data_IF_680534641963
#
_entry.id   IF_680534641963
#
_cell.length_a   1.000
_cell.length_b   1.000
_cell.length_c   1.000
_cell.angle_alpha   90.00
_cell.angle_beta   90.00
_cell.angle_gamma   90.00
#
_symmetry.space_group_name_H-M   'P 1'
#
loop_
_entity.id
_entity.type
_entity.pdbx_description
1 polymer ?
#
# COMPACT_ATOMS: atom_id res chain seq x y z
N UNK A 1 18.08 11.15 -11.91
CA UNK A 1 17.34 11.78 -10.31
C UNK A 1 15.67 10.64 -10.22
N UNK A 2 16.29 9.85 -9.08
CA UNK A 2 15.93 8.34 -8.82
C UNK A 2 14.47 9.13 -7.80
N UNK A 3 13.43 8.28 -8.54
CA UNK A 3 12.13 8.46 -8.05
C UNK A 3 11.31 7.46 -7.09
N UNK A 4 10.52 8.00 -6.20
CA UNK A 4 9.72 7.15 -5.32
C UNK A 4 8.62 7.27 -5.10
N UNK A 5 7.85 6.12 -5.14
CA UNK A 5 5.99 6.20 -5.20
C UNK A 5 5.77 5.17 -3.67
N UNK A 6 5.25 5.46 -2.76
CA UNK A 6 4.52 4.86 -1.42
C UNK A 6 3.17 5.00 -2.11
N UNK A 7 2.91 2.96 -2.07
CA UNK A 7 1.25 2.89 -2.78
C UNK A 7 0.91 2.00 -1.74
N UNK A 8 -0.22 3.20 -1.04
CA UNK A 8 -1.24 2.37 0.10
C UNK A 8 -2.14 1.27 -0.47
N UNK A 9 -2.17 0.00 -0.27
CA UNK A 9 -2.85 -0.93 -1.59
C UNK A 9 -3.92 -1.41 -0.44
N UNK A 10 -5.19 -1.42 -0.73
CA UNK A 10 -6.56 -1.41 0.27
C UNK A 10 -7.13 -2.19 -0.98
N UNK A 11 -8.01 -3.61 -0.02
CA UNK A 11 -8.89 -4.31 -0.28
C UNK A 11 -10.45 -3.51 -0.35
N UNK A 12 -11.33 -3.24 -1.12
CA UNK A 12 -12.33 -2.81 -1.13
C UNK A 12 -13.38 -4.19 -0.74
N UNK A 13 -13.08 -5.07 0.20
CA UNK A 13 -13.65 -6.59 0.63
C UNK A 13 -14.02 -6.27 2.31
N UNK A 14 -15.07 -5.49 2.16
CA UNK A 14 -15.91 -4.99 3.36
C UNK A 14 -16.47 -6.39 3.33
N UNK A 15 -15.90 -6.90 4.67
CA UNK A 15 -16.88 -8.00 5.20
C UNK A 15 -17.66 -7.10 6.39
N UNK A 16 -18.59 -6.75 6.24
CA UNK A 16 -19.02 -5.93 7.30
C UNK A 16 -20.25 -5.22 6.65
N UNK A 17 -21.51 -5.46 6.93
CA UNK A 17 -22.76 -4.80 6.83
C UNK A 17 -22.88 -3.69 5.88
N UNK A 18 -22.79 -3.67 4.89
CA UNK A 18 -23.26 -2.53 3.42
C UNK A 18 -23.57 -3.05 2.15
N UNK A 19 -24.87 -4.00 2.95
CA UNK A 19 -25.70 -4.18 1.43
C UNK A 19 -26.65 -3.34 1.15
N UNK A 20 -25.82 -2.39 0.05
CA UNK A 20 -26.39 -1.65 0.09
C UNK A 20 -24.78 -0.99 -1.44
N UNK A 21 -25.52 -0.94 -2.90
CA UNK A 21 -25.34 -1.46 -4.10
C UNK A 21 -24.60 0.06 -4.68
N UNK A 22 -23.37 0.67 -4.32
CA UNK A 22 -23.47 2.29 -4.79
C UNK A 22 -21.84 2.52 -3.84
N UNK A 23 -20.86 2.28 -5.17
CA UNK A 23 -19.97 2.52 -4.97
C UNK A 23 -19.43 3.94 -4.78
N UNK A 24 -20.26 4.67 -4.74
CA UNK A 24 -20.87 6.40 -4.71
C UNK A 24 -20.93 6.81 -3.87
N UNK A 25 -21.41 6.22 -2.37
CA UNK A 25 -21.72 7.16 -1.46
C UNK A 25 -21.04 7.98 -1.07
N UNK A 26 -21.40 9.16 -0.82
CA UNK A 26 -21.35 10.45 -0.46
C UNK A 26 -21.33 10.76 0.88
N UNK A 27 -20.23 11.03 1.98
CA UNK A 27 -21.15 11.53 3.09
C UNK A 27 -21.24 12.96 3.07
N UNK A 28 -22.49 13.50 4.22
CA UNK A 28 -22.76 14.97 3.95
C UNK A 28 -21.90 15.67 3.97
N UNK A 29 -20.47 15.54 3.99
CA UNK A 29 -18.94 16.58 3.87
C UNK A 29 -18.58 16.71 2.28
N UNK A 30 -19.23 15.84 1.68
CA UNK A 30 -19.21 15.58 -0.27
C UNK A 30 -17.88 14.89 0.19
N UNK A 31 -17.19 13.82 0.83
CA UNK A 31 -16.27 12.48 0.89
C UNK A 31 -16.86 11.09 0.52
N UNK A 32 -16.54 10.80 -0.48
CA UNK A 32 -16.44 9.53 -0.76
C UNK A 32 -16.07 8.24 0.72
N UNK A 33 -17.58 7.74 1.30
CA UNK A 33 -17.19 6.86 2.28
C UNK A 33 -16.34 6.20 2.39
N UNK A 34 -16.42 5.24 0.82
CA UNK A 34 -15.25 4.17 0.96
C UNK A 34 -13.87 4.73 0.46
N UNK A 35 -13.83 5.73 0.10
CA UNK A 35 -12.12 5.77 0.36
C UNK A 35 -11.61 5.88 1.94
N UNK A 36 -12.58 7.03 2.61
CA UNK A 36 -11.93 7.49 4.09
C UNK A 36 -12.12 6.22 4.96
N UNK A 37 -13.01 5.22 4.37
CA UNK A 37 -12.89 3.83 5.21
C UNK A 37 -11.59 3.06 4.72
N UNK A 38 -11.20 3.11 3.45
CA UNK A 38 -9.54 2.47 3.07
C UNK A 38 -8.66 3.73 3.42
N UNK A 39 -8.72 4.69 3.59
CA UNK A 39 -7.53 5.07 4.42
C UNK A 39 -7.17 5.01 5.94
N UNK A 40 -8.51 4.30 7.17
CA UNK A 40 -8.50 3.78 7.85
C UNK A 40 -7.97 2.42 7.72
N UNK A 41 -8.36 1.76 7.24
CA UNK A 41 -7.65 0.30 6.86
C UNK A 41 -6.26 -0.23 6.77
N UNK A 42 -5.90 1.02 5.66
CA UNK A 42 -4.21 0.97 5.74
C UNK A 42 -3.83 1.58 6.70
N UNK A 43 -4.55 2.86 7.55
CA UNK A 43 -3.33 3.08 9.10
C UNK A 43 -3.48 1.62 9.72
N UNK A 44 -4.47 1.16 10.25
CA UNK A 44 -4.56 -0.06 11.28
C UNK A 44 -4.13 -1.00 10.71
N UNK A 45 -3.73 -1.41 9.46
CA UNK A 45 -3.43 -2.96 8.93
C UNK A 45 -1.77 -2.64 8.25
N UNK A 46 -1.66 -1.57 8.05
CA UNK A 46 -0.06 -1.15 7.39
C UNK A 46 0.66 -0.94 8.60
N UNK A 47 2.08 -1.80 8.01
CA UNK A 47 3.34 -1.70 8.84
C UNK A 47 3.93 0.12 7.98
N UNK A 48 4.52 0.57 9.00
CA UNK A 48 4.64 1.81 8.39
C UNK A 48 5.80 1.87 7.04
N UNK A 49 5.57 2.71 6.02
CA UNK A 49 6.84 2.70 4.81
C UNK A 49 6.94 4.36 4.88
N UNK A 50 8.39 4.53 4.90
CA UNK A 50 9.07 5.89 4.94
C UNK A 50 10.13 5.75 3.84
N UNK A 51 10.22 6.89 3.43
CA UNK A 51 10.93 7.66 2.55
C UNK A 51 11.51 8.71 2.72
N UNK A 52 12.63 9.12 2.38
CA UNK A 52 13.89 10.22 2.92
C UNK A 52 14.37 10.64 1.54
N UNK A 53 13.97 11.34 1.04
CA UNK A 53 14.77 12.31 -0.16
C UNK A 53 16.35 13.06 0.56
N UNK A 54 17.03 12.36 0.17
CA UNK A 54 18.94 12.93 0.28
C UNK A 54 18.95 13.84 -1.11
N UNK A 55 20.72 14.99 -0.86
CA UNK A 55 20.75 15.26 -2.03
C UNK A 55 21.01 14.43 -3.30
N UNK A 56 21.78 13.55 -2.75
CA UNK A 56 22.26 12.16 -3.91
C UNK A 56 21.80 11.33 -4.17
N UNK A 57 20.09 11.20 -3.56
CA UNK A 57 19.04 9.89 -3.56
C UNK A 57 18.24 9.72 -2.81
N UNK A 58 17.47 8.75 -2.67
CA UNK A 58 16.40 8.56 -1.95
C UNK A 58 16.73 6.95 -0.72
N UNK A 59 16.48 7.24 -0.02
CA UNK A 59 16.66 6.29 1.49
C UNK A 59 14.74 5.72 1.16
N UNK A 60 14.97 4.07 1.27
CA UNK A 60 13.03 3.62 1.65
C UNK A 60 13.18 2.45 2.89
N UNK A 61 12.16 3.00 4.00
CA UNK A 61 12.87 2.06 4.83
C UNK A 61 11.04 1.33 5.65
N UNK A 62 11.05 0.15 5.36
CA UNK A 62 9.86 -0.21 5.57
C UNK A 62 9.65 -1.32 7.04
N UNK A 63 8.91 -1.42 7.91
CA UNK A 63 8.73 -1.95 9.35
C UNK A 63 7.74 -3.04 8.73
N UNK A 64 8.82 -4.05 9.23
CA UNK A 64 8.09 -5.27 8.90
C UNK A 64 7.85 -5.80 10.55
N UNK A 65 6.49 -6.66 10.34
CA UNK A 65 6.03 -7.29 11.28
C UNK A 65 6.29 -8.59 11.19
N UNK A 66 7.03 -9.20 12.13
CA UNK A 66 7.54 -10.65 12.08
C UNK A 66 6.35 -10.99 13.13
N UNK A 67 4.87 -11.77 11.80
CA UNK A 67 4.42 -12.54 12.97
C UNK A 67 5.27 -13.96 13.60
N UNK A 68 5.20 -14.63 14.45
CA UNK A 68 5.97 -15.48 15.04
C UNK A 68 6.43 -16.61 14.29
N UNK A 69 7.67 -17.12 14.37
CA UNK A 69 8.90 -17.96 13.94
C UNK A 69 7.83 -19.49 13.23
N UNK A 70 6.98 -19.38 12.95
CA UNK A 70 6.55 -20.50 12.32
C UNK A 70 6.61 -20.33 10.56
N UNK A 71 6.77 -21.01 9.55
CA UNK A 71 5.73 -21.39 8.19
C UNK A 71 6.13 -20.80 7.26
N UNK A 72 6.77 -19.79 7.33
CA UNK A 72 7.07 -18.59 6.18
C UNK A 72 8.81 -17.78 6.19
N UNK A 73 9.31 -19.68 5.29
CA UNK A 73 11.15 -19.42 5.07
C UNK A 73 11.53 -17.89 4.41
N UNK A 74 10.13 -17.21 3.63
CA UNK A 74 10.37 -15.50 2.59
C UNK A 74 9.35 -14.75 3.29
N UNK A 75 10.31 -14.30 4.57
CA UNK A 75 9.80 -12.44 4.77
C UNK A 75 9.00 -11.89 3.39
N UNK A 76 7.84 -11.18 3.54
CA UNK A 76 7.25 -10.60 2.98
C UNK A 76 7.59 -9.11 2.48
N UNK A 77 7.93 -9.21 0.91
CA UNK A 77 8.59 -7.83 0.93
C UNK A 77 7.60 -6.72 0.46
N UNK A 78 8.50 -5.55 1.38
CA UNK A 78 7.37 -4.26 1.08
C UNK A 78 7.64 -3.06 -0.37
N UNK A 79 9.39 -3.29 -0.31
CA UNK A 79 10.08 -2.37 -1.44
C UNK A 79 10.45 -2.73 -2.62
N UNK A 80 9.60 -2.67 -3.58
CA UNK A 80 10.13 -3.20 -4.68
C UNK A 80 10.99 -2.58 -5.99
N UNK A 81 11.43 -2.60 -6.42
CA UNK A 81 12.61 -1.83 -7.75
C UNK A 81 11.56 -2.28 -9.15
N UNK A 82 11.18 -1.12 -10.03
CA UNK A 82 10.45 -1.21 -10.77
C UNK A 82 11.29 -0.90 -12.17
N UNK A 83 11.99 -0.18 -11.67
CA UNK A 83 12.80 0.34 -13.00
C UNK A 83 13.95 0.54 -11.92
N UNK A 84 15.84 1.07 -12.95
CA UNK A 84 17.17 1.01 -12.61
C UNK A 84 17.00 2.61 -11.51
N UNK A 85 15.92 3.39 -11.60
CA UNK A 85 16.06 4.55 -10.84
C UNK A 85 14.18 4.75 -10.38
N UNK A 86 13.80 3.85 -10.31
CA UNK A 86 12.21 3.59 -9.76
C UNK A 86 12.16 2.91 -8.39
N UNK A 87 11.68 3.53 -7.59
CA UNK A 87 11.75 2.35 -6.15
C UNK A 87 9.81 2.54 -5.83
N UNK A 88 9.26 1.52 -5.64
CA UNK A 88 7.60 1.03 -4.73
C UNK A 88 8.13 0.61 -3.27
N UNK A 89 7.56 1.55 -2.36
CA UNK A 89 7.12 0.89 -1.67
C UNK A 89 5.69 0.45 -1.06
N UNK A 90 5.66 -0.18 -0.52
CA UNK A 90 3.82 -1.07 -0.69
C UNK A 90 3.63 -0.96 1.04
N UNK A 91 2.20 -0.38 1.02
CA UNK A 91 1.91 -0.84 2.97
C UNK A 91 0.21 -1.08 2.41
N UNK A 92 -0.14 -2.11 3.62
CA UNK A 92 -1.39 -2.23 3.65
C UNK A 92 -1.59 -3.57 3.09
N UNK A 93 -2.46 -3.96 2.04
CA UNK A 93 -2.74 -5.58 1.58
C UNK A 93 -1.71 -6.09 0.38
N UNK A 94 -0.53 -6.14 1.04
CA UNK A 94 0.52 -6.64 -0.18
C UNK A 94 0.17 -7.64 -1.13
N UNK A 95 -0.67 -8.25 -0.87
CA UNK A 95 -1.31 -9.36 -2.05
C UNK A 95 -1.56 -8.35 -3.18
N UNK A 96 -2.33 -7.05 -3.02
CA UNK A 96 -2.75 -6.81 -4.42
C UNK A 96 -2.11 -5.79 -5.05
N UNK A 97 -1.10 -5.00 -3.84
CA UNK A 97 0.22 -4.16 -4.60
C UNK A 97 0.99 -4.54 -5.56
N UNK A 98 1.50 -6.32 -5.68
CA UNK A 98 2.28 -7.16 -6.46
C UNK A 98 1.78 -6.64 -8.10
N UNK A 99 -0.36 -6.34 -8.19
CA UNK A 99 -0.43 -6.11 -9.46
C UNK A 99 -0.38 -4.81 -10.14
N UNK A 100 -0.29 -3.67 -9.17
CA UNK A 100 -0.03 -2.69 -9.64
C UNK A 100 1.30 -2.41 -9.90
N UNK A 101 2.36 -3.21 -9.23
CA UNK A 101 3.95 -2.99 -9.47
C UNK A 101 4.31 -3.63 -10.50
N UNK A 102 3.38 -4.60 -11.17
CA UNK A 102 3.44 -5.33 -12.19
C UNK A 102 3.14 -4.56 -13.65
N UNK A 103 2.33 -3.95 -12.85
CA UNK A 103 1.31 -2.84 -14.18
C UNK A 103 2.40 -1.61 -14.09
N UNK A 104 3.23 -1.26 -13.78
CA UNK A 104 4.54 0.15 -13.10
C UNK A 104 5.44 -0.34 -13.90
N UNK A 105 5.68 -1.89 -14.26
CA UNK A 105 6.75 -2.31 -14.99
C UNK A 105 6.75 -2.25 -16.15
N UNK A 106 5.17 -2.18 -16.92
CA UNK A 106 4.88 -2.12 -18.11
C UNK A 106 5.10 -0.82 -18.89
N UNK A 107 5.19 0.19 -18.00
CA UNK A 107 5.31 1.19 -18.78
C UNK A 107 6.88 1.71 -18.42
#
# INVERSE_FOLDING_TARGET
MTLFIIISCFSLALGGNYYSDSSAQFHPSGRILLTEQAKQVVAEMGGPVVAVKCRDGIILSASRRIRSCSLVKKPQQKIFHVDRHITIGATGYLFQSKLVIEAARRV
#
